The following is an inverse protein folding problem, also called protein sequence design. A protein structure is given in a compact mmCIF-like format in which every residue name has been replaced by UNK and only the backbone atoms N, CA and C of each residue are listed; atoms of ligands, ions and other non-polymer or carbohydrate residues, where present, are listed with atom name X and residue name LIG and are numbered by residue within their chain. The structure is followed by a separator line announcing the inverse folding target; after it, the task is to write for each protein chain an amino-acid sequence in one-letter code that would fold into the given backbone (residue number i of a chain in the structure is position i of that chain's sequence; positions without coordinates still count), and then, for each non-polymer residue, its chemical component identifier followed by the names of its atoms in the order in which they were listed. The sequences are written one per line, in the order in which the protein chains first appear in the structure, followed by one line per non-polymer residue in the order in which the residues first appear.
data_IF_386302964120
#
_entry.id   IF_386302964120
#
_cell.length_a   1.000
_cell.length_b   1.000
_cell.length_c   1.000
_cell.angle_alpha   90.00
_cell.angle_beta   90.00
_cell.angle_gamma   90.00
#
_symmetry.space_group_name_H-M   'P 1'
#
loop_
_entity.id
_entity.type
_entity.pdbx_description
1 polymer ?
#
# COMPACT_ATOMS: atom_id res chain seq x y z
N UNK A 1 35.58 -9.33 -16.25
CA UNK A 1 35.34 -7.99 -16.83
C UNK A 1 36.22 -7.09 -16.52
N UNK A 2 37.00 -6.18 -17.82
CA UNK A 2 38.17 -5.65 -17.03
C UNK A 2 37.52 -3.97 -17.70
N UNK A 3 37.58 -3.01 -17.31
CA UNK A 3 36.91 -1.68 -17.73
C UNK A 3 38.84 -0.90 -17.80
N UNK A 4 39.04 -0.62 -19.51
CA UNK A 4 40.93 0.31 -19.20
C UNK A 4 42.00 -0.40 -18.15
N UNK A 5 41.86 -1.29 -18.57
CA UNK A 5 42.97 -2.47 -18.01
C UNK A 5 42.66 -2.53 -15.96
N UNK A 6 41.77 -2.29 -15.97
CA UNK A 6 41.45 -2.30 -14.06
C UNK A 6 40.30 -3.46 -14.39
N UNK A 7 40.79 -4.73 -13.66
CA UNK A 7 39.80 -5.54 -13.30
C UNK A 7 38.20 -5.07 -12.34
N UNK A 8 36.94 -5.51 -13.01
CA UNK A 8 35.82 -5.00 -12.06
C UNK A 8 35.87 -5.83 -11.09
N UNK A 9 35.69 -5.35 -9.49
CA UNK A 9 35.54 -6.56 -8.91
C UNK A 9 34.36 -7.23 -8.14
N UNK A 10 33.52 -7.05 -9.17
CA UNK A 10 31.53 -7.89 -8.74
C UNK A 10 32.00 -9.12 -9.23
N UNK A 11 31.52 -10.27 -8.64
CA UNK A 11 31.61 -11.79 -8.79
C UNK A 11 30.40 -12.18 -9.28
N UNK A 12 29.57 -11.88 -8.26
CA UNK A 12 28.23 -12.69 -8.46
C UNK A 12 27.01 -10.91 -8.92
N UNK A 13 25.53 -11.34 -9.01
CA UNK A 13 24.73 -11.02 -9.11
C UNK A 13 24.26 -9.96 -7.58
N UNK A 14 24.44 -10.92 -6.87
CA UNK A 14 24.43 -10.44 -5.59
C UNK A 14 25.32 -8.61 -5.05
N UNK A 15 27.03 -8.86 -5.17
CA UNK A 15 27.39 -7.96 -5.44
C UNK A 15 27.06 -6.64 -6.30
N UNK A 16 26.40 -7.22 -7.46
CA UNK A 16 25.97 -5.91 -8.50
C UNK A 16 24.87 -5.07 -7.43
N UNK A 17 23.78 -6.37 -6.88
CA UNK A 17 22.88 -5.29 -5.93
C UNK A 17 23.56 -4.60 -5.49
N UNK A 18 24.39 -5.05 -4.48
CA UNK A 18 25.03 -4.05 -3.12
C UNK A 18 25.50 -3.04 -3.52
N UNK A 19 26.19 -2.87 -4.95
CA UNK A 19 26.56 -1.28 -5.38
C UNK A 19 25.55 -0.41 -5.50
N UNK A 20 23.93 -0.67 -5.78
CA UNK A 20 23.21 0.19 -5.86
C UNK A 20 22.49 0.35 -4.32
N UNK A 21 22.70 -0.16 -3.39
CA UNK A 21 22.04 -0.53 -2.00
C UNK A 21 22.76 0.52 -1.17
N UNK A 22 24.23 0.16 -1.25
CA UNK A 22 25.50 0.44 -0.47
C UNK A 22 25.46 2.20 -0.33
N UNK A 23 25.40 2.30 0.81
CA UNK A 23 25.30 3.97 1.05
C UNK A 23 24.23 4.56 1.25
N UNK A 24 22.95 3.88 0.97
CA UNK A 24 21.67 4.59 0.75
C UNK A 24 20.91 3.94 2.36
N UNK A 25 19.71 4.99 2.37
CA UNK A 25 19.22 5.02 3.52
C UNK A 25 17.83 4.85 3.26
N UNK A 26 16.74 4.47 4.63
CA UNK A 26 15.27 4.53 4.48
C UNK A 26 15.03 5.68 5.09
N UNK A 27 13.80 6.03 5.31
CA UNK A 27 13.34 6.90 5.66
C UNK A 27 13.50 7.69 7.13
N UNK A 28 13.92 6.38 7.70
CA UNK A 28 14.27 6.76 9.02
C UNK A 28 15.77 6.72 9.46
N UNK A 29 16.32 6.78 8.25
CA UNK A 29 18.24 7.09 8.77
C UNK A 29 18.78 5.88 8.65
N UNK A 30 17.99 4.38 9.17
CA UNK A 30 19.04 3.26 8.75
C UNK A 30 19.14 2.90 7.36
N UNK A 31 20.60 2.13 7.32
CA UNK A 31 20.47 1.25 6.53
C UNK A 31 20.10 0.55 5.06
N UNK A 32 19.57 0.58 3.93
CA UNK A 32 19.03 -0.05 3.08
C UNK A 32 19.20 -1.46 3.57
N UNK A 33 18.17 -2.56 3.71
CA UNK A 33 18.43 -3.86 3.73
C UNK A 33 18.18 -4.59 2.19
N UNK A 34 18.83 -5.60 2.01
CA UNK A 34 18.30 -6.33 0.69
C UNK A 34 18.69 -8.08 1.36
N UNK A 35 17.11 -8.34 0.75
CA UNK A 35 16.32 -9.86 1.10
C UNK A 35 16.88 -10.03 -1.03
N UNK A 36 18.39 -11.56 -0.88
CA UNK A 36 18.57 -11.56 -1.94
C UNK A 36 18.28 -13.35 -1.77
N UNK A 37 18.05 -13.99 -2.93
CA UNK A 37 17.36 -15.25 -3.15
C UNK A 37 18.03 -15.84 -4.90
N UNK A 38 19.01 -16.93 -4.69
CA UNK A 38 18.74 -17.77 -5.65
C UNK A 38 17.99 -18.66 -5.82
N UNK A 39 16.58 -18.36 -6.59
CA UNK A 39 15.78 -18.96 -7.33
C UNK A 39 15.47 -20.37 -8.28
N UNK A 40 16.50 -20.83 -8.35
CA UNK A 40 17.39 -22.04 -9.05
C UNK A 40 18.21 -22.00 -10.44
N UNK A 41 18.56 -22.12 -11.24
CA UNK A 41 19.95 -22.27 -12.00
C UNK A 41 19.36 -21.15 -12.77
N UNK A 42 18.54 -20.75 -13.12
CA UNK A 42 17.93 -19.59 -13.89
C UNK A 42 16.92 -18.37 -13.29
N UNK A 43 17.13 -18.32 -11.95
CA UNK A 43 16.79 -16.89 -11.38
C UNK A 43 17.46 -16.73 -10.19
N UNK A 44 17.76 -15.60 -10.56
CA UNK A 44 18.43 -14.79 -8.99
C UNK A 44 17.56 -13.46 -9.26
N UNK A 45 17.06 -13.54 -7.75
CA UNK A 45 16.36 -12.38 -7.50
C UNK A 45 16.45 -11.64 -6.03
N UNK A 46 16.74 -10.04 -6.28
CA UNK A 46 16.61 -9.25 -5.04
C UNK A 46 15.76 -8.69 -4.70
N UNK A 47 15.34 -7.67 -3.51
CA UNK A 47 14.52 -6.96 -3.38
C UNK A 47 15.13 -6.31 -2.07
N UNK A 48 14.81 -4.57 -2.09
CA UNK A 48 15.01 -3.90 -1.28
C UNK A 48 13.57 -2.80 -1.42
N UNK A 49 13.67 -2.02 0.02
CA UNK A 49 12.85 -0.76 0.28
C UNK A 49 13.09 0.12 -1.09
N UNK A 50 11.96 0.36 -1.23
CA UNK A 50 11.91 1.84 -2.24
C UNK A 50 11.07 3.00 -1.62
N UNK A 51 11.73 4.23 -1.47
CA UNK A 51 11.32 5.84 -1.25
C UNK A 51 10.79 6.74 -2.60
N UNK A 52 10.84 6.04 -3.97
CA UNK A 52 10.80 6.57 -4.97
C UNK A 52 9.27 6.12 -5.89
N UNK A 53 9.04 5.12 -5.34
CA UNK A 53 7.68 4.23 -5.94
C UNK A 53 8.48 2.93 -6.48
N UNK A 54 7.58 2.18 -7.40
CA UNK A 54 8.13 1.25 -7.92
C UNK A 54 9.44 1.15 -9.03
N UNK A 55 10.34 0.49 -8.41
CA UNK A 55 11.73 0.77 -9.15
C UNK A 55 12.20 -1.03 -9.50
N UNK A 56 12.83 -1.05 -10.69
CA UNK A 56 13.42 -2.23 -11.37
C UNK A 56 14.61 -2.24 -11.50
N UNK A 57 15.53 -3.11 -11.83
CA UNK A 57 16.53 -3.73 -12.71
C UNK A 57 16.53 -4.77 -12.89
N UNK A 58 16.26 -5.27 -14.32
CA UNK A 58 15.98 -6.57 -14.89
C UNK A 58 17.09 -7.21 -15.78
N UNK A 59 17.56 -8.60 -16.26
CA UNK A 59 18.44 -8.82 -16.75
C UNK A 59 17.23 -10.10 -17.36
N UNK A 60 17.45 -9.96 -18.96
CA UNK A 60 17.12 -11.37 -19.44
C UNK A 60 18.03 -11.67 -20.37
N UNK A 61 18.98 -13.23 -20.01
CA UNK A 61 19.59 -13.92 -20.85
C UNK A 61 21.14 -12.75 -21.13
N UNK A 62 21.10 -12.00 -19.78
CA UNK A 62 22.46 -10.80 -19.78
C UNK A 62 22.17 -9.26 -20.92
N UNK A 63 20.79 -9.37 -21.16
CA UNK A 63 20.19 -7.83 -21.52
C UNK A 63 19.59 -7.57 -20.89
N UNK A 64 20.16 -5.95 -20.76
CA UNK A 64 19.29 -4.95 -19.79
C UNK A 64 18.06 -4.40 -19.84
N UNK A 65 17.20 -5.27 -19.58
CA UNK A 65 15.29 -4.49 -19.56
C UNK A 65 15.33 -3.40 -19.11
N UNK A 66 15.18 -2.60 -19.29
CA UNK A 66 15.30 -1.08 -18.53
C UNK A 66 13.55 -0.76 -17.97
N UNK A 67 12.55 -0.80 -19.37
CA UNK A 67 11.53 -0.96 -19.18
C UNK A 67 10.94 -2.21 -18.44
N UNK A 68 11.39 -3.16 -17.67
CA UNK A 68 11.32 -4.46 -17.44
C UNK A 68 10.24 -5.22 -18.45
N UNK A 69 9.31 -6.01 -18.01
CA UNK A 69 8.45 -6.71 -18.67
C UNK A 69 7.80 -7.89 -18.22
N UNK A 70 6.88 -9.12 -18.45
CA UNK A 70 6.14 -9.89 -17.94
C UNK A 70 6.98 -10.80 -16.76
N UNK A 71 8.82 -11.05 -16.70
CA UNK A 71 10.07 -11.34 -16.12
C UNK A 71 9.48 -10.56 -14.57
N UNK A 72 9.55 -9.71 -14.78
CA UNK A 72 9.61 -8.74 -13.48
C UNK A 72 8.01 -8.71 -13.35
N UNK A 73 7.13 -8.81 -13.71
CA UNK A 73 5.65 -8.86 -13.37
C UNK A 73 5.84 -10.52 -12.84
N UNK A 74 6.53 -11.33 -13.08
CA UNK A 74 6.29 -12.50 -12.64
C UNK A 74 6.75 -12.75 -11.18
N UNK A 75 8.02 -12.52 -11.16
CA UNK A 75 8.76 -11.61 -9.86
C UNK A 75 7.90 -11.21 -8.78
N UNK A 76 7.72 -9.63 -9.24
CA UNK A 76 6.30 -8.91 -8.50
C UNK A 76 5.46 -9.21 -8.07
N UNK A 77 4.55 -10.09 -8.75
CA UNK A 77 3.01 -10.28 -8.26
C UNK A 77 3.26 -11.69 -7.36
N UNK A 78 4.19 -12.44 -7.20
CA UNK A 78 4.72 -13.38 -6.06
C UNK A 78 4.93 -12.84 -4.98
N UNK A 79 6.16 -11.83 -5.08
CA UNK A 79 6.14 -11.18 -3.94
C UNK A 79 4.84 -10.45 -3.15
N UNK A 80 4.70 -9.49 -4.00
CA UNK A 80 2.92 -8.66 -3.31
C UNK A 80 1.97 -9.59 -3.13
N UNK A 81 1.82 -10.85 -3.58
CA UNK A 81 0.97 -11.81 -3.33
C UNK A 81 1.06 -11.80 -1.73
N UNK A 82 2.24 -12.51 -1.41
CA UNK A 82 2.66 -12.80 -0.15
C UNK A 82 2.79 -11.76 1.19
N UNK A 83 3.18 -10.82 0.50
CA UNK A 83 3.26 -9.38 1.30
C UNK A 83 1.69 -9.00 1.74
N UNK A 84 0.66 -9.03 1.15
CA UNK A 84 -0.52 -9.09 1.17
C UNK A 84 -1.19 -9.67 1.76
N UNK A 85 -1.01 -10.91 1.92
CA UNK A 85 -1.55 -11.95 2.87
C UNK A 85 -0.89 -11.15 4.48
N UNK A 86 0.68 -11.18 4.59
CA UNK A 86 0.99 -10.89 5.88
C UNK A 86 0.72 -9.10 6.61
N UNK A 87 0.18 -8.32 5.25
CA UNK A 87 -0.36 -7.32 5.57
C UNK A 87 -1.51 -7.20 6.26
N UNK A 88 -2.65 -8.00 5.37
CA UNK A 88 -3.97 -8.41 6.06
C UNK A 88 -3.88 -8.75 6.99
N UNK A 89 -3.21 -9.46 8.34
CA UNK A 89 -3.06 -9.81 9.27
C UNK A 89 -2.79 -9.02 10.32
N UNK A 90 -1.38 -7.78 9.83
CA UNK A 90 -1.20 -6.68 10.45
C UNK A 90 -1.76 -5.25 10.32
N UNK A 91 -2.78 -5.28 9.86
CA UNK A 91 -3.44 -4.02 9.36
C UNK A 91 -4.96 -4.19 9.80
N UNK A 92 -5.54 -4.29 10.79
CA UNK A 92 -6.46 -4.92 11.56
C UNK A 92 -7.56 -3.51 11.50
N UNK A 93 -8.54 -3.28 10.88
CA UNK A 93 -9.13 -1.74 11.18
C UNK A 93 -8.69 -0.87 10.26
N UNK A 94 -7.39 -0.83 9.25
CA UNK A 94 -6.85 -0.07 8.51
C UNK A 94 -7.34 0.32 7.35
N UNK A 95 -7.11 1.12 6.25
CA UNK A 95 -7.61 1.06 5.13
C UNK A 95 -6.82 0.23 3.95
N UNK A 96 -8.15 -0.33 3.14
CA UNK A 96 -7.32 -1.66 2.60
C UNK A 96 -6.54 -1.32 1.66
N UNK A 97 -5.45 -1.94 1.57
CA UNK A 97 -4.02 -1.80 0.96
C UNK A 97 -3.86 -2.51 -0.43
N UNK A 98 -4.36 -1.72 -1.30
CA UNK A 98 -3.96 -2.16 -2.72
C UNK A 98 -2.72 -2.89 -3.19
N UNK A 99 -2.68 -4.12 -3.88
CA UNK A 99 -1.36 -4.49 -4.57
C UNK A 99 -0.21 -3.85 -5.48
N UNK A 100 -1.33 -2.76 -5.70
CA UNK A 100 0.01 -1.40 -6.66
C UNK A 100 0.58 -0.97 -5.33
N UNK A 101 -0.18 -0.63 -4.42
CA UNK A 101 0.21 0.19 -3.37
C UNK A 101 1.77 -0.51 -2.72
N UNK A 102 1.66 -2.00 -2.50
CA UNK A 102 3.07 -2.63 -2.29
C UNK A 102 3.89 -2.71 -2.61
N UNK A 103 3.31 -2.51 -4.60
CA UNK A 103 4.05 -2.56 -5.65
C UNK A 103 5.24 -1.41 -5.76
N UNK A 104 4.67 -0.50 -5.48
CA UNK A 104 5.21 1.36 -4.97
C UNK A 104 6.30 0.99 -3.87
N UNK A 105 6.25 0.19 -3.31
CA UNK A 105 7.18 0.26 -2.00
C UNK A 105 8.19 -0.75 -2.38
N UNK A 106 8.44 -1.22 -3.46
CA UNK A 106 9.62 -2.37 -4.15
C UNK A 106 10.49 -1.71 -4.54
N UNK A 107 11.54 -1.80 -4.42
CA UNK A 107 12.68 -1.78 -5.78
C UNK A 107 13.50 -3.20 -5.88
N UNK A 108 12.93 -3.90 -6.71
CA UNK A 108 13.20 -5.46 -7.30
C UNK A 108 14.48 -5.41 -8.43
N UNK A 109 15.15 -6.23 -8.01
CA UNK A 109 16.88 -7.51 -8.86
C UNK A 109 15.99 -8.22 -9.77
N UNK A 110 15.87 -8.22 -11.01
CA UNK A 110 15.86 -9.66 -11.35
C UNK A 110 17.19 -10.25 -12.23
N UNK A 111 17.70 -11.19 -12.13
CA UNK A 111 18.66 -12.22 -13.39
C UNK A 111 18.15 -13.30 -13.88
N UNK A 112 17.73 -13.29 -14.94
CA UNK A 112 16.99 -14.87 -14.96
C UNK A 112 17.27 -15.07 -16.58
N UNK A 113 17.56 -16.13 -16.90
CA UNK A 113 17.61 -17.20 -17.72
C UNK A 113 15.99 -17.73 -18.42
N UNK A 114 15.86 -17.13 -19.67
CA UNK A 114 14.49 -17.20 -20.21
C UNK A 114 15.07 -18.12 -21.74
N UNK A 115 14.00 -18.76 -22.41
CA UNK A 115 14.16 -19.88 -23.23
C UNK A 115 13.22 -18.93 -24.58
N UNK A 116 14.04 -18.55 -25.66
CA UNK A 116 13.73 -18.23 -26.75
C UNK A 116 12.92 -16.43 -26.73
N UNK A 117 13.37 -15.65 -25.60
CA UNK A 117 12.70 -14.60 -25.25
C UNK A 117 12.10 -13.87 -26.03
N UNK A 118 11.03 -13.17 -26.02
CA UNK A 118 10.56 -12.40 -27.49
C UNK A 118 10.89 -10.87 -26.31
N UNK A 119 10.73 -9.43 -27.27
CA UNK A 119 10.41 -8.23 -26.89
C UNK A 119 9.65 -7.17 -27.49
N UNK A 120 9.18 -5.77 -27.30
CA UNK A 120 8.45 -5.15 -27.39
C UNK A 120 9.23 -4.48 -29.13
N UNK A 121 10.68 -4.27 -28.83
CA UNK A 121 11.81 -3.82 -29.91
C UNK A 121 12.83 -4.34 -29.53
N UNK A 122 13.76 -4.08 -31.03
CA UNK A 122 14.95 -4.33 -31.29
C UNK A 122 15.94 -3.48 -30.18
N UNK A 123 15.55 -2.81 -29.36
CA UNK A 123 16.78 -2.23 -28.36
C UNK A 123 16.12 -3.13 -27.08
N UNK A 124 15.03 -4.03 -26.75
CA UNK A 124 14.95 -5.21 -26.08
C UNK A 124 14.84 -4.48 -25.00
N UNK A 125 14.35 -3.13 -24.10
CA UNK A 125 13.94 -3.00 -22.93
C UNK A 125 12.58 -3.05 -22.49
N UNK A 126 11.59 -3.79 -23.40
CA UNK A 126 10.81 -5.00 -22.38
C UNK A 126 10.78 -5.60 -23.19
N UNK A 127 10.25 -7.08 -22.11
CA UNK A 127 10.47 -8.81 -22.63
C UNK A 127 8.47 -9.12 -22.19
N UNK A 128 8.20 -9.39 -23.03
CA UNK A 128 6.58 -9.58 -23.75
C UNK A 128 6.04 -10.74 -23.20
N UNK A 129 7.27 -12.23 -23.82
CA UNK A 129 7.09 -13.61 -23.59
C UNK A 129 6.25 -13.92 -22.38
N UNK A 130 5.05 -14.77 -22.59
CA UNK A 130 4.00 -14.96 -21.48
C UNK A 130 5.03 -15.87 -20.57
N UNK A 131 4.27 -15.99 -18.78
CA UNK A 131 5.34 -16.44 -17.71
C UNK A 131 4.98 -18.38 -18.46
N UNK A 132 4.15 -18.78 -19.29
CA UNK A 132 4.21 -19.80 -19.44
C UNK A 132 5.03 -20.32 -20.17
N UNK A 133 5.77 -19.99 -21.25
CA UNK A 133 6.69 -19.75 -22.16
C UNK A 133 8.30 -19.64 -21.83
N UNK A 134 8.32 -19.20 -20.44
CA UNK A 134 9.69 -18.83 -20.07
C UNK A 134 10.58 -20.30 -20.05
N UNK A 135 10.09 -21.48 -19.90
CA UNK A 135 10.64 -22.58 -19.70
C UNK A 135 11.49 -22.85 -18.62
N UNK A 136 10.87 -21.76 -17.33
CA UNK A 136 11.70 -22.14 -16.02
C UNK A 136 10.48 -21.62 -15.25
N UNK A 137 10.60 -21.34 -13.91
CA UNK A 137 9.40 -20.53 -12.82
C UNK A 137 10.34 -20.49 -11.88
N UNK A 138 10.20 -18.74 -12.04
CA UNK A 138 10.70 -18.53 -10.49
C UNK A 138 10.17 -19.48 -9.02
N UNK A 139 11.22 -19.87 -7.94
CA UNK A 139 10.37 -20.80 -7.09
C UNK A 139 11.13 -19.76 -5.97
N UNK A 140 9.53 -19.29 -5.51
CA UNK A 140 10.15 -18.49 -4.03
C UNK A 140 10.47 -19.09 -3.07
N UNK A 141 10.91 -18.87 -2.43
CA UNK A 141 11.18 -19.96 -0.86
C UNK A 141 10.41 -19.25 0.27
N UNK A 142 9.96 -19.67 1.05
CA UNK A 142 9.23 -19.17 2.70
C UNK A 142 10.53 -18.35 3.25
N UNK A 143 11.47 -18.34 3.05
CA UNK A 143 13.04 -18.18 3.94
C UNK A 143 13.30 -16.92 3.18
N UNK A 144 13.04 -16.66 1.64
CA UNK A 144 13.34 -15.24 1.16
C UNK A 144 11.85 -14.57 1.61
N UNK A 145 10.73 -14.99 1.58
CA UNK A 145 9.72 -14.08 2.04
C UNK A 145 9.58 -13.51 3.40
N UNK A 146 10.50 -14.57 4.20
CA UNK A 146 10.68 -14.01 5.50
C UNK A 146 11.40 -13.34 5.99
N UNK A 147 12.84 -13.03 5.08
CA UNK A 147 13.64 -12.16 4.62
C UNK A 147 13.16 -10.53 4.15
N UNK A 148 12.05 -10.61 3.10
CA UNK A 148 11.80 -9.31 2.86
C UNK A 148 10.53 -9.06 3.83
N UNK A 149 9.94 -9.63 4.51
CA UNK A 149 9.27 -8.83 5.50
C UNK A 149 10.29 -8.37 7.01
N UNK A 150 11.18 -8.44 6.95
CA UNK A 150 12.54 -8.28 7.82
C UNK A 150 13.10 -6.92 7.02
N UNK A 151 13.19 -6.57 5.88
CA UNK A 151 13.91 -5.75 5.31
C UNK A 151 13.01 -4.14 5.42
N UNK A 152 12.01 -4.23 6.20
CA UNK A 152 11.32 -3.09 6.03
C UNK A 152 10.10 -2.28 5.27
N UNK A 153 9.98 -3.33 4.33
CA UNK A 153 8.86 -3.24 2.99
C UNK A 153 7.54 -3.36 3.78
N UNK A 154 7.16 -3.97 5.09
CA UNK A 154 6.24 -3.79 5.83
C UNK A 154 5.24 -2.75 6.58
N UNK A 155 6.71 -2.70 7.71
CA UNK A 155 6.79 -1.38 8.30
C UNK A 155 6.30 0.17 7.41
N UNK A 156 6.83 0.40 5.74
CA UNK A 156 6.79 1.59 5.42
C UNK A 156 5.52 1.33 4.82
N UNK A 157 4.65 0.39 3.99
CA UNK A 157 3.38 0.14 3.83
C UNK A 157 2.25 0.69 4.99
N UNK A 158 2.83 -0.17 6.06
CA UNK A 158 1.73 -0.03 7.33
C UNK A 158 1.57 1.47 7.57
N UNK A 159 2.83 2.47 7.59
CA UNK A 159 3.37 3.70 8.02
C UNK A 159 2.67 4.35 6.91
N UNK A 160 2.74 4.45 5.80
CA UNK A 160 1.77 5.18 4.34
C UNK A 160 0.28 4.45 4.52
N UNK A 161 -0.19 3.63 4.95
CA UNK A 161 -1.50 3.44 5.29
C UNK A 161 -2.01 4.26 6.38
N UNK A 162 -1.72 4.71 7.44
CA UNK A 162 -1.86 5.04 8.16
C UNK A 162 -2.08 6.89 7.91
N UNK A 163 -0.51 7.32 7.35
CA UNK A 163 -0.61 8.34 6.43
C UNK A 163 -1.31 8.99 5.73
N UNK A 164 -1.71 8.11 4.88
CA UNK A 164 -3.10 7.92 4.19
C UNK A 164 -4.35 8.22 4.80
N UNK A 165 -4.75 7.22 5.49
CA UNK A 165 -6.14 7.41 6.08
C UNK A 165 -6.07 8.43 6.82
N UNK A 166 -5.10 8.98 7.91
CA UNK A 166 -4.77 10.78 8.49
C UNK A 166 -5.10 11.47 7.31
N UNK A 167 -4.70 12.04 6.32
CA UNK A 167 -4.31 12.48 5.35
C UNK A 167 -6.45 12.56 4.50
N UNK A 168 -6.52 11.13 4.58
CA UNK A 168 -8.36 11.11 4.30
C UNK A 168 -9.07 12.31 5.58
N UNK A 169 -9.01 11.76 6.51
CA UNK A 169 -9.52 12.42 7.59
C UNK A 169 -9.81 13.91 7.90
N UNK A 170 -7.89 14.46 7.22
CA UNK A 170 -7.31 15.63 7.72
C UNK A 170 -8.36 16.34 6.45
N UNK A 171 -8.44 15.55 5.12
CA UNK A 171 -9.34 16.37 4.12
C UNK A 171 -10.97 16.58 4.14
N UNK A 172 -11.82 15.92 5.22
CA UNK A 172 -12.86 16.06 5.51
C UNK A 172 -12.87 17.23 6.34
N UNK A 173 -11.55 17.71 7.19
CA UNK A 173 -11.75 19.18 7.73
C UNK A 173 -12.82 18.91 9.06
N UNK A 174 -12.24 20.41 9.90
CA UNK A 174 -13.66 20.48 10.58
C UNK A 174 -15.33 21.09 9.79
N UNK A 175 -15.27 20.77 8.73
CA UNK A 175 -16.20 21.08 7.92
C UNK A 175 -16.86 19.85 7.13
N UNK A 176 -16.75 18.87 7.86
CA UNK A 176 -17.54 18.22 8.10
C UNK A 176 -18.55 18.08 9.74
N UNK A 177 -19.20 19.40 9.05
CA UNK A 177 -20.28 19.45 9.51
C UNK A 177 -21.17 18.28 9.98
N UNK A 178 -20.53 17.27 11.36
CA UNK A 178 -21.68 15.90 11.08
C UNK A 178 -23.05 16.56 11.22
N UNK A 179 -23.47 15.73 10.28
CA UNK A 179 -25.02 15.76 9.57
C UNK A 179 -25.79 15.59 10.85
N UNK A 180 -25.01 14.49 11.70
CA UNK A 180 -25.67 13.75 12.50
C UNK A 180 -25.05 13.63 13.36
N UNK A 181 -24.95 13.92 14.67
CA UNK A 181 -24.13 13.34 15.72
C UNK A 181 -24.36 11.93 15.80
N UNK A 182 -23.19 10.81 15.84
CA UNK A 182 -23.00 9.85 16.30
C UNK A 182 -22.48 9.47 17.72
N UNK A 183 -23.10 8.52 18.23
CA UNK A 183 -22.16 7.84 19.79
C UNK A 183 -22.48 9.06 21.00
N UNK A 184 -24.46 9.68 20.76
CA UNK A 184 -24.80 10.13 21.67
C UNK A 184 -26.04 9.26 21.95
N UNK A 185 -25.82 8.28 22.84
CA UNK A 185 -27.82 7.35 23.25
C UNK A 185 -28.79 8.60 23.01
N UNK A 186 -30.22 8.44 22.78
CA UNK A 186 -31.08 8.91 22.99
C UNK A 186 -31.60 10.43 22.93
N UNK A 187 -30.08 10.68 21.99
CA UNK A 187 -30.52 12.34 20.82
C UNK A 187 -31.54 12.05 19.44
N UNK A 188 -32.06 12.47 19.43
CA UNK A 188 -33.18 12.91 18.36
C UNK A 188 -32.27 13.88 18.10
N UNK A 189 -32.01 13.85 16.35
CA UNK A 189 -31.12 15.47 15.22
C UNK A 189 -32.27 16.01 15.05
N UNK A 190 -32.16 16.96 14.93
CA UNK A 190 -32.95 17.94 13.52
C UNK A 190 -32.50 17.46 12.15
N UNK A 191 -33.18 17.46 10.93
CA UNK A 191 -32.45 17.47 10.25
C UNK A 191 -31.69 18.16 9.40
N UNK A 192 -31.81 19.55 10.01
CA UNK A 192 -31.32 20.54 9.59
C UNK A 192 -29.96 21.15 10.48
N UNK A 193 -29.69 20.36 11.60
CA UNK A 193 -29.19 20.50 12.56
C UNK A 193 -27.66 20.36 11.99
N UNK A 194 -27.19 21.87 12.33
CA UNK A 194 -25.47 21.90 12.09
C UNK A 194 -25.54 22.17 10.40
N UNK A 195 -26.55 22.12 10.16
CA UNK A 195 -26.41 22.89 8.29
C UNK A 195 -26.49 24.61 7.89
N UNK A 196 -26.93 24.50 6.76
CA UNK A 196 -26.17 26.26 6.59
C UNK A 196 -28.00 26.96 7.31
N UNK A 197 -28.78 25.89 7.74
CA UNK A 197 -30.20 26.28 8.20
C UNK A 197 -30.11 26.09 9.66
N UNK A 198 -28.97 25.69 10.63
CA UNK A 198 -28.40 25.50 11.66
C UNK A 198 -29.17 26.53 12.75
N UNK A 199 -29.14 27.81 12.50
CA UNK A 199 -29.93 29.03 13.37
C UNK A 199 -31.51 29.16 13.30
N UNK A 200 -31.84 28.29 12.63
CA UNK A 200 -33.38 28.30 12.50
C UNK A 200 -34.04 26.71 13.30
N UNK A 201 -32.99 25.89 13.89
CA UNK A 201 -33.02 24.46 14.40
C UNK A 201 -33.20 25.03 16.12
N UNK A 202 -34.02 24.07 17.08
CA UNK A 202 -34.17 24.44 18.14
C UNK A 202 -34.07 22.74 18.88
N UNK A 203 -32.69 22.81 19.83
CA UNK A 203 -32.99 21.39 20.73
C UNK A 203 -33.84 21.85 22.09
N UNK A 204 -34.85 20.58 22.01
CA UNK A 204 -35.66 20.41 23.12
C UNK A 204 -35.14 19.61 24.36
N UNK A 205 -34.58 20.37 25.23
CA UNK A 205 -33.96 19.47 26.75
C UNK A 205 -35.04 18.98 27.14
N UNK A 206 -35.43 17.65 27.64
CA UNK A 206 -36.66 17.19 28.64
C UNK A 206 -36.50 16.13 29.88
N UNK A 207 -36.77 16.56 30.92
CA UNK A 207 -36.45 15.13 32.18
C UNK A 207 -37.32 14.53 32.05
N UNK A 208 -36.40 13.60 31.82
CA UNK A 208 -36.72 12.11 31.51
C UNK A 208 -36.96 11.53 29.81
N UNK A 209 -37.20 10.46 30.09
CA UNK A 209 -38.03 9.78 29.04
C UNK A 209 -39.36 9.98 28.68
N UNK A 210 -39.94 10.27 30.24
CA UNK A 210 -41.69 10.60 29.64
C UNK A 210 -41.83 11.42 29.09
N UNK A 211 -41.28 12.61 29.27
CA UNK A 211 -41.34 14.07 28.69
C UNK A 211 -40.79 13.86 27.16
N UNK A 212 -39.45 13.31 27.01
CA UNK A 212 -39.29 13.10 25.63
C UNK A 212 -40.28 12.35 25.13
N UNK A 213 -41.45 11.32 25.32
CA UNK A 213 -41.52 10.97 24.46
C UNK A 213 -43.05 11.68 24.00
N UNK A 214 -43.52 13.09 25.15
CA UNK A 214 -44.77 13.81 24.79
C UNK A 214 -44.05 14.89 24.03
N UNK A 215 -42.90 15.61 23.59
CA UNK A 215 -42.07 16.44 22.78
C UNK A 215 -41.98 15.43 21.32
N UNK A 216 -42.24 14.11 21.42
CA UNK A 216 -41.66 13.61 20.02
C UNK A 216 -42.93 13.45 19.32
N UNK A 217 -44.16 13.54 20.39
CA UNK A 217 -45.57 13.31 19.42
C UNK A 217 -45.70 14.67 19.23
N UNK A 218 -45.17 15.77 19.75
CA UNK A 218 -46.01 16.89 19.09
C UNK A 218 -44.75 17.42 17.94
N UNK A 219 -43.58 17.08 17.98
CA UNK A 219 -42.74 17.22 16.72
C UNK A 219 -43.19 16.91 15.56
N UNK A 220 -44.16 15.70 15.67
CA UNK A 220 -44.30 14.81 14.37
C UNK A 220 -45.50 15.57 13.86
N UNK A 221 -46.34 16.16 13.74
CA UNK A 221 -47.20 17.45 13.52
C UNK A 221 -46.58 18.55 12.83
N UNK A 222 -45.34 19.19 13.16
CA UNK A 222 -44.52 20.07 12.72
C UNK A 222 -43.83 20.00 12.25
N UNK A 223 -43.08 18.72 12.33
CA UNK A 223 -41.78 18.10 11.29
C UNK A 223 -40.53 18.25 12.22
N UNK A 224 -39.89 17.26 11.15
CA UNK A 224 -38.09 17.19 11.83
C UNK A 224 -37.17 17.88 11.33
N UNK A 225 -37.33 18.84 10.82
CA UNK A 225 -36.39 19.63 10.32
C UNK A 225 -35.59 20.57 11.04
N UNK A 226 -36.56 21.24 11.98
CA UNK A 226 -35.82 22.57 12.93
C UNK A 226 -35.84 21.97 13.99
N UNK A 227 -36.88 20.62 14.65
CA UNK A 227 -36.20 20.64 16.22
C UNK A 227 -36.27 19.40 16.07
N UNK A 228 -34.96 19.31 17.40
CA UNK A 228 -34.41 17.71 17.91
C UNK A 228 -34.70 17.25 19.61
N UNK A 229 -34.69 16.31 20.38
CA UNK A 229 -34.97 16.30 21.39
C UNK A 229 -33.43 15.39 21.85
N UNK A 230 -33.61 15.80 22.93
CA UNK A 230 -32.65 15.01 24.02
C UNK A 230 -32.95 14.91 26.02
N UNK A 231 -33.20 13.31 26.29
CA UNK A 231 -33.66 13.87 27.49
C UNK A 231 -32.34 14.19 28.47
N UNK A 232 -32.53 14.47 29.49
CA UNK A 232 -31.59 14.62 30.21
C UNK A 232 -31.82 13.37 31.55
N UNK A 233 -31.01 12.85 32.41
CA UNK A 233 -31.17 12.24 33.23
C UNK A 233 -31.93 13.20 34.27
#
# INVERSE_FOLDING_TARGET
VFLNGQRIGVKSFKDYVDLYVKGKEDDTGNPLKIAYENCGPRWEVAVTLSDKGFQQMSFVNSIATTKGGRHVDHVTDLIVKNLTETLKKKNKGGIQIKPFQIKNHLWIFVNCLINNPTFDSQTKENMTLQAKSFGSKCAITDKFITTVTKIGIVESVLSWAKFKADSQLQKLGPKSKQRKLQGIPKLEDANDAGTAKSLDCTLILTEGDSAKSMAVSGIASIGRDKYGIFPLK
#
